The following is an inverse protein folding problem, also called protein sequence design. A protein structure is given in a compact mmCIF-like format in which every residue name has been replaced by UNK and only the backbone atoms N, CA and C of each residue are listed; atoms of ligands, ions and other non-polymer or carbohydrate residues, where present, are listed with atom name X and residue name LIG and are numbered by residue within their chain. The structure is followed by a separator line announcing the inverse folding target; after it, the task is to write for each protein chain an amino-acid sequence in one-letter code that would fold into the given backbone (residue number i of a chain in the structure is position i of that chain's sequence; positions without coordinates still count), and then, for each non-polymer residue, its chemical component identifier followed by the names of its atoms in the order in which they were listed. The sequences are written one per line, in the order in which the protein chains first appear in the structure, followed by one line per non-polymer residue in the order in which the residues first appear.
data_IF_908733076878
#
_entry.id   IF_908733076878
#
_cell.length_a   1.000
_cell.length_b   1.000
_cell.length_c   1.000
_cell.angle_alpha   90.00
_cell.angle_beta   90.00
_cell.angle_gamma   90.00
#
_symmetry.space_group_name_H-M   'P 1'
#
loop_
_entity.id
_entity.type
_entity.pdbx_description
1 polymer ?
#
# COMPACT_ATOMS: atom_id res chain seq x y z
N UNK A 1 -9.77 8.39 -4.90
CA UNK A 1 -8.42 7.64 -5.44
C UNK A 1 -8.23 6.53 -4.84
N UNK A 2 -7.84 5.57 -5.59
CA UNK A 2 -7.44 3.99 -5.40
C UNK A 2 -6.45 3.10 -5.26
N UNK A 3 -6.45 1.98 -5.31
CA UNK A 3 -5.72 0.89 -5.58
C UNK A 3 -5.30 0.06 -4.08
N UNK A 4 -6.43 0.03 -3.57
CA UNK A 4 -6.41 -0.91 -2.00
C UNK A 4 -7.59 -1.82 -2.10
N UNK A 5 -7.22 -2.71 -1.18
CA UNK A 5 -8.76 -3.28 -1.05
C UNK A 5 -9.85 -2.37 -0.18
N UNK A 6 -9.67 -1.58 0.66
CA UNK A 6 -10.67 -0.67 1.51
C UNK A 6 -11.05 0.80 0.42
N UNK A 7 -10.25 0.84 -0.35
CA UNK A 7 -10.72 1.78 -1.46
C UNK A 7 -12.13 0.85 -2.33
N UNK A 8 -12.02 0.03 -2.73
CA UNK A 8 -12.80 -1.45 -3.71
C UNK A 8 -14.10 -0.92 -2.59
N UNK A 9 -14.10 -1.66 -1.34
CA UNK A 9 -15.30 -1.62 -0.41
C UNK A 9 -15.70 -0.69 -0.08
N UNK A 10 -14.68 0.51 0.03
CA UNK A 10 -15.49 1.91 0.10
C UNK A 10 -16.16 2.32 -1.13
N UNK A 11 -15.58 2.24 -2.24
CA UNK A 11 -16.61 2.58 -3.50
C UNK A 11 -17.88 1.90 -2.99
N UNK A 12 -17.36 0.15 -3.46
CA UNK A 12 -19.36 -0.48 -3.26
C UNK A 12 -20.14 -0.04 -2.21
N UNK A 13 -19.65 0.23 -1.31
CA UNK A 13 -20.38 0.87 0.62
C UNK A 13 -20.88 2.61 -0.43
N UNK A 14 -20.24 3.01 -0.92
CA UNK A 14 -20.65 4.48 -1.64
C UNK A 14 -21.83 4.46 -2.25
N UNK A 15 -21.84 3.71 -3.12
CA UNK A 15 -22.58 3.51 -4.39
C UNK A 15 -23.81 2.90 -4.76
N UNK A 16 -23.45 1.52 -3.07
CA UNK A 16 -24.55 0.99 -2.61
C UNK A 16 -25.84 2.03 -1.76
N UNK A 17 -25.10 3.06 -1.24
CA UNK A 17 -25.63 4.33 -0.74
C UNK A 17 -26.51 5.13 -1.77
N UNK A 18 -26.20 5.21 -3.18
CA UNK A 18 -26.53 5.92 -4.04
C UNK A 18 -25.76 7.40 -4.32
N UNK A 19 -24.25 7.27 -3.67
CA UNK A 19 -23.42 8.30 -3.70
C UNK A 19 -22.76 8.39 -5.61
N UNK A 20 -22.82 9.35 -6.15
CA UNK A 20 -21.92 9.39 -7.17
C UNK A 20 -20.39 9.36 -6.94
N UNK A 21 -19.98 8.10 -7.79
CA UNK A 21 -18.43 7.89 -7.18
C UNK A 21 -17.84 7.40 -8.26
N UNK A 22 -16.49 8.26 -8.79
CA UNK A 22 -15.46 8.24 -9.60
C UNK A 22 -14.09 7.23 -8.73
N UNK A 23 -13.79 6.18 -9.36
CA UNK A 23 -12.26 5.65 -8.78
C UNK A 23 -11.37 5.93 -9.20
N UNK A 24 -10.62 6.84 -9.10
CA UNK A 24 -8.83 6.63 -9.91
C UNK A 24 -7.99 5.91 -9.52
N UNK A 25 -7.26 5.64 -10.82
CA UNK A 25 -5.90 4.62 -10.72
C UNK A 25 -4.69 5.16 -11.11
N UNK A 26 -3.61 5.09 -10.74
CA UNK A 26 -2.32 5.92 -11.54
C UNK A 26 -2.32 4.87 -12.84
N UNK A 27 -2.74 3.40 -12.62
CA UNK A 27 -2.37 2.65 -14.28
C UNK A 27 -1.05 2.28 -13.50
N UNK A 28 -0.36 2.11 -12.82
CA UNK A 28 0.65 1.42 -12.49
C UNK A 28 0.82 -0.10 -12.22
N UNK A 29 -0.31 -1.01 -12.25
CA UNK A 29 -0.58 -2.31 -12.00
C UNK A 29 -1.90 -2.71 -13.39
N UNK A 30 -1.29 -3.34 -13.85
CA UNK A 30 -2.25 -3.94 -15.15
C UNK A 30 -3.71 -4.33 -15.08
N UNK A 31 -3.39 -5.05 -14.11
CA UNK A 31 -4.94 -5.89 -13.75
C UNK A 31 -5.53 -5.54 -12.35
N UNK A 32 -6.52 -4.44 -12.90
CA UNK A 32 -7.39 -3.70 -11.29
C UNK A 32 -8.75 -4.71 -10.88
N UNK A 33 -9.21 -4.46 -9.85
CA UNK A 33 -10.06 -4.60 -9.42
C UNK A 33 -11.43 -4.57 -10.18
N UNK A 34 -12.50 -5.18 -10.02
CA UNK A 34 -13.81 -4.71 -10.85
C UNK A 34 -13.81 -3.37 -9.52
N UNK A 35 -14.59 -2.07 -10.26
CA UNK A 35 -15.07 -1.37 -9.29
C UNK A 35 -16.76 -1.20 -9.53
N UNK A 36 -17.66 -1.13 -9.19
CA UNK A 36 -19.27 -1.02 -9.33
C UNK A 36 -19.28 0.86 -9.44
N UNK A 37 -18.47 1.41 -10.26
CA UNK A 37 -18.26 3.01 -10.87
C UNK A 37 -17.21 3.38 -11.72
N UNK A 38 -17.63 4.26 -12.02
CA UNK A 38 -17.01 4.78 -13.53
C UNK A 38 -15.65 4.92 -13.01
N UNK A 39 -14.54 4.28 -14.04
CA UNK A 39 -13.20 4.30 -13.38
C UNK A 39 -11.86 5.15 -14.13
N UNK A 40 -10.94 5.94 -13.63
CA UNK A 40 -10.00 6.72 -14.31
C UNK A 40 -9.18 5.82 -13.93
N UNK A 41 -8.12 6.03 -15.48
CA UNK A 41 -6.95 5.66 -15.43
C UNK A 41 -6.01 6.34 -16.02
N UNK A 42 -4.79 7.06 -15.26
CA UNK A 42 -3.85 7.82 -15.27
C UNK A 42 -3.76 8.53 -14.16
N UNK A 43 -2.29 9.29 -14.35
CA UNK A 43 -1.61 9.89 -13.71
C UNK A 43 -2.74 11.41 -14.27
N UNK A 44 -2.28 12.45 -12.66
CA UNK A 44 -3.04 13.74 -12.63
C UNK A 44 -1.93 14.76 -13.66
N UNK A 45 -0.76 14.71 -13.51
CA UNK A 45 -0.49 15.02 -13.46
C UNK A 45 0.64 16.67 -12.73
N UNK A 46 0.52 16.22 -11.36
CA UNK A 46 0.91 16.71 -10.15
C UNK A 46 -0.40 17.28 -9.45
N UNK A 47 -0.09 18.69 -9.22
CA UNK A 47 -1.35 19.38 -8.34
C UNK A 47 -2.33 20.01 -9.02
N UNK A 48 -1.81 20.59 -9.63
CA UNK A 48 -2.66 21.94 -11.15
C UNK A 48 -3.61 20.30 -11.91
N UNK A 49 -3.36 19.10 -12.44
CA UNK A 49 -4.10 18.85 -12.76
C UNK A 49 -4.94 18.09 -11.69
N UNK A 50 -4.48 17.58 -11.11
CA UNK A 50 -5.82 17.23 -10.08
C UNK A 50 -6.91 18.37 -9.95
N UNK A 51 -6.26 19.34 -9.45
CA UNK A 51 -7.11 20.81 -8.87
C UNK A 51 -8.62 20.44 -10.36
N UNK A 52 -7.21 20.50 -11.77
CA UNK A 52 -8.44 20.66 -13.01
C UNK A 52 -9.25 19.13 -12.81
N UNK A 53 -9.13 17.94 -12.51
CA UNK A 53 -9.47 16.70 -12.56
C UNK A 53 -11.02 17.47 -11.71
N UNK A 54 -10.63 18.14 -10.13
CA UNK A 54 -12.18 18.01 -9.22
C UNK A 54 -12.97 18.97 -9.88
N UNK A 55 -12.57 19.63 -10.26
CA UNK A 55 -13.40 21.40 -11.23
C UNK A 55 -14.13 21.01 -11.86
N UNK A 56 -13.47 20.45 -13.08
CA UNK A 56 -14.37 20.09 -14.18
C UNK A 56 -14.87 18.73 -14.21
N UNK A 57 -14.27 17.89 -13.30
CA UNK A 57 -15.74 16.82 -12.76
C UNK A 57 -16.47 17.28 -11.95
N UNK A 58 -17.19 17.94 -11.30
CA UNK A 58 -17.89 18.31 -10.47
C UNK A 58 -17.57 17.46 -9.18
N UNK A 59 -16.10 17.25 -8.65
CA UNK A 59 -16.06 17.06 -7.35
C UNK A 59 -16.24 17.30 -6.35
N UNK A 60 -17.38 16.71 -5.23
CA UNK A 60 -17.65 17.73 -4.09
C UNK A 60 -16.69 17.24 -2.81
N UNK A 61 -16.33 15.91 -3.17
CA UNK A 61 -15.50 15.04 -2.04
C UNK A 61 -14.12 14.84 -2.84
N UNK A 62 -13.04 14.71 -2.08
CA UNK A 62 -12.04 13.75 -2.51
C UNK A 62 -11.38 12.85 -1.58
N UNK A 63 -12.13 11.69 -1.29
CA UNK A 63 -11.19 10.65 -0.72
C UNK A 63 -10.05 9.91 -1.43
N UNK A 64 -9.00 9.70 -0.32
CA UNK A 64 -7.44 9.72 -0.74
C UNK A 64 -7.57 8.15 0.29
N UNK A 65 -7.94 6.91 -0.85
CA UNK A 65 -7.43 5.58 0.08
C UNK A 65 -6.25 4.88 -1.13
N UNK A 66 -5.66 5.92 -1.12
CA UNK A 66 -4.14 5.10 -2.12
C UNK A 66 -3.26 4.39 -0.83
N UNK A 67 -2.32 3.71 -1.49
CA UNK A 67 -1.45 2.67 -0.43
C UNK A 67 -0.80 3.32 0.53
N UNK A 68 -0.72 2.71 2.05
CA UNK A 68 0.59 3.99 2.78
C UNK A 68 1.34 3.78 2.06
N UNK A 69 2.36 3.47 1.79
CA UNK A 69 3.60 3.89 0.86
C UNK A 69 3.46 5.12 -0.15
N UNK A 70 2.28 5.22 -0.51
CA UNK A 70 2.04 6.40 -1.66
C UNK A 70 2.96 7.60 -0.85
N UNK A 71 3.36 8.43 -1.54
CA UNK A 71 4.77 9.19 -0.44
C UNK A 71 3.86 10.50 -1.64
N UNK A 72 3.67 10.68 -2.89
CA UNK A 72 3.81 11.96 -3.21
C UNK A 72 2.47 12.11 -3.57
N UNK A 73 1.11 11.35 -3.66
CA UNK A 73 0.29 11.36 -4.06
C UNK A 73 -0.86 11.82 -2.56
N UNK A 74 -0.94 11.59 -1.39
CA UNK A 74 -1.30 11.76 -0.77
C UNK A 74 -1.22 13.54 -0.51
N UNK A 75 -0.09 13.96 -0.63
CA UNK A 75 0.63 15.59 -0.19
C UNK A 75 -0.36 16.23 -1.50
N UNK A 76 0.15 15.80 -2.89
CA UNK A 76 -0.54 16.47 -3.72
C UNK A 76 -2.37 16.58 -3.72
N UNK A 77 -2.97 15.42 -3.42
CA UNK A 77 -4.78 15.32 -2.69
C UNK A 77 -4.77 16.54 -1.80
N UNK A 78 -3.78 17.08 -1.14
CA UNK A 78 -4.30 17.59 -0.01
C UNK A 78 -3.73 19.31 -0.23
N UNK A 79 -2.92 19.39 -1.34
CA UNK A 79 -2.85 20.80 -1.99
C UNK A 79 -3.97 20.96 -2.77
N UNK A 80 -4.35 19.96 -3.37
CA UNK A 80 -5.58 20.28 -4.71
C UNK A 80 -6.74 20.36 -3.98
N UNK A 81 -7.15 19.30 -3.10
CA UNK A 81 -8.18 19.59 -2.50
C UNK A 81 -8.17 20.95 -1.63
N UNK A 82 -7.33 21.45 -1.37
CA UNK A 82 -7.37 23.09 -0.40
C UNK A 82 -7.60 24.35 -1.57
N UNK A 83 -6.64 23.96 -2.98
CA UNK A 83 -7.09 24.98 -4.21
C UNK A 83 -8.51 24.78 -4.43
N UNK A 84 -8.66 23.74 -4.74
CA UNK A 84 -10.16 22.93 -5.20
C UNK A 84 -11.53 24.09 -4.20
N UNK A 85 -11.23 24.01 -2.83
CA UNK A 85 -12.10 24.44 -2.05
C UNK A 85 -12.91 23.08 -1.92
N UNK A 86 -12.46 21.53 -2.35
CA UNK A 86 -12.94 20.07 -1.86
C UNK A 86 -12.59 19.43 -0.83
N UNK A 87 -13.38 19.37 0.38
CA UNK A 87 -13.37 18.63 1.23
C UNK A 87 -12.43 17.14 1.13
N UNK A 88 -11.30 17.04 1.97
CA UNK A 88 -10.93 15.51 1.71
C UNK A 88 -10.88 14.86 3.10
N UNK A 89 -10.90 13.39 2.38
CA UNK A 89 -10.23 12.38 3.88
C UNK A 89 -9.76 11.33 3.33
N UNK A 90 -8.94 11.07 4.19
CA UNK A 90 -7.41 10.25 4.20
C UNK A 90 -8.43 9.06 4.68
N UNK A 91 -8.43 7.68 3.83
CA UNK A 91 -8.71 6.28 4.15
C UNK A 91 -7.50 5.70 4.48
N UNK A 92 -7.07 5.24 5.59
CA UNK A 92 -5.87 5.24 5.93
C UNK A 92 -5.83 4.11 6.81
N UNK A 93 -5.89 2.20 6.35
CA UNK A 93 -5.77 1.70 7.58
C UNK A 93 -4.71 1.47 8.67
N UNK A 94 -5.11 1.01 9.37
CA UNK A 94 -3.84 1.22 10.68
C UNK A 94 -2.72 0.63 10.41
N UNK A 95 -1.40 0.86 10.59
CA UNK A 95 -0.19 -0.18 10.77
C UNK A 95 -0.50 -1.03 11.94
N UNK A 96 0.56 -2.48 11.53
CA UNK A 96 0.66 -3.13 12.17
C UNK A 96 1.26 -3.07 13.47
N UNK A 97 1.44 -3.72 14.44
CA UNK A 97 1.99 -3.26 15.81
C UNK A 97 2.51 -4.65 15.97
N UNK A 98 4.09 -4.49 16.48
CA UNK A 98 4.40 -5.49 17.12
C UNK A 98 4.04 -6.04 18.68
N UNK A 99 4.11 -7.40 18.15
CA UNK A 99 3.23 -8.25 19.00
C UNK A 99 4.01 -9.52 20.31
N UNK A 100 3.94 -10.05 20.59
CA UNK A 100 4.75 -10.94 21.52
C UNK A 100 5.59 -11.79 20.85
N UNK A 101 6.99 -12.43 20.96
CA UNK A 101 7.30 -13.34 19.67
C UNK A 101 7.95 -12.35 18.56
N UNK A 102 7.21 -11.21 18.05
CA UNK A 102 7.85 -10.87 17.14
C UNK A 102 9.68 -10.26 17.01
N UNK A 103 9.91 -10.65 16.18
CA UNK A 103 11.71 -10.03 15.84
C UNK A 103 11.84 -8.67 15.01
N UNK A 104 11.19 -7.73 15.54
CA UNK A 104 11.47 -6.85 14.21
C UNK A 104 12.27 -5.72 14.68
N UNK A 105 12.65 -5.36 13.31
CA UNK A 105 13.88 -4.36 13.42
C UNK A 105 13.33 -3.28 12.39
N UNK A 106 12.52 -2.46 13.06
CA UNK A 106 12.30 -0.94 12.34
C UNK A 106 13.26 -0.06 11.97
N UNK A 107 12.89 0.21 10.46
CA UNK A 107 13.38 1.19 9.36
C UNK A 107 13.32 2.22 8.66
N UNK A 108 13.58 3.29 8.20
CA UNK A 108 12.97 4.39 7.67
C UNK A 108 12.90 4.32 6.27
N UNK A 109 13.08 3.31 5.56
CA UNK A 109 13.20 3.40 4.14
C UNK A 109 13.73 1.88 3.77
N UNK A 110 13.93 1.37 2.54
CA UNK A 110 14.27 0.51 1.82
C UNK A 110 16.00 0.62 1.57
N UNK A 111 16.90 1.63 1.86
CA UNK A 111 18.21 2.13 1.66
C UNK A 111 18.62 1.55 3.12
N UNK A 112 17.96 1.79 4.14
CA UNK A 112 18.33 1.46 5.81
C UNK A 112 17.90 -0.45 5.90
N UNK A 113 16.94 -0.84 5.14
CA UNK A 113 16.37 -1.92 5.01
C UNK A 113 17.52 -2.73 4.53
N UNK A 114 18.27 -2.24 3.55
CA UNK A 114 19.37 -3.17 2.76
C UNK A 114 20.51 -3.22 3.87
N UNK A 115 20.95 -1.85 4.46
CA UNK A 115 22.43 -1.68 4.98
C UNK A 115 21.84 -2.69 6.55
N UNK A 116 20.80 -2.59 6.81
CA UNK A 116 20.44 -3.61 8.01
C UNK A 116 20.28 -5.08 8.19
N UNK A 117 20.43 -5.74 6.79
CA UNK A 117 20.95 -6.80 5.93
C UNK A 117 22.36 -7.60 6.81
N UNK A 118 22.76 -6.76 6.84
CA UNK A 118 24.75 -7.00 6.94
C UNK A 118 24.67 -7.46 8.13
N UNK A 119 24.14 -6.21 9.05
CA UNK A 119 23.94 -6.06 10.75
C UNK A 119 23.47 -7.33 11.10
N UNK A 120 22.26 -7.92 10.79
CA UNK A 120 21.34 -8.97 11.77
C UNK A 120 22.09 -10.39 10.72
N UNK A 121 22.88 -10.09 9.80
CA UNK A 121 22.92 -11.60 9.18
C UNK A 121 22.19 -12.47 8.66
N UNK A 122 21.87 -11.64 7.73
CA UNK A 122 20.96 -11.84 6.91
C UNK A 122 21.57 -13.18 5.58
N UNK A 123 21.29 -14.67 5.09
CA UNK A 123 21.38 -15.13 4.41
C UNK A 123 20.33 -15.51 3.10
N UNK A 124 19.08 -15.56 3.84
CA UNK A 124 17.87 -16.04 2.98
C UNK A 124 16.50 -15.18 3.05
N UNK A 125 16.82 -14.05 2.29
CA UNK A 125 15.82 -12.85 2.35
C UNK A 125 14.21 -12.87 1.53
N UNK A 126 13.18 -13.21 2.31
CA UNK A 126 12.19 -12.76 1.63
C UNK A 126 11.56 -11.48 1.34
N UNK A 127 11.71 -11.03 0.05
CA UNK A 127 11.56 -9.24 0.08
C UNK A 127 9.85 -9.21 -0.94
N UNK A 128 9.38 -8.83 0.43
CA UNK A 128 7.28 -8.30 0.29
C UNK A 128 7.41 -7.57 0.20
N UNK A 129 8.07 -6.56 -0.63
CA UNK A 129 8.18 -4.91 -1.02
C UNK A 129 7.45 -4.80 -2.71
N UNK A 130 7.20 -5.37 -3.41
CA UNK A 130 7.39 -5.27 -4.53
C UNK A 130 8.20 -4.89 -5.32
N UNK A 131 8.09 -4.96 -7.41
CA UNK A 131 9.09 -4.94 -7.98
C UNK A 131 9.74 -3.33 -7.62
N UNK A 132 9.08 -2.34 -7.69
CA UNK A 132 9.98 -1.06 -7.48
C UNK A 132 10.98 -0.86 -6.32
N UNK A 133 10.88 -1.87 -5.06
CA UNK A 133 11.36 -1.48 -3.72
C UNK A 133 13.05 -2.35 -4.02
N UNK A 134 13.04 -3.57 -5.16
CA UNK A 134 14.23 -4.42 -5.32
C UNK A 134 15.11 -3.78 -5.53
N UNK A 135 15.29 -2.43 -6.42
CA UNK A 135 16.93 -1.60 -6.82
C UNK A 135 17.56 -1.37 -5.41
N UNK A 136 17.13 -1.22 -4.16
CA UNK A 136 17.61 -0.42 -2.86
C UNK A 136 18.37 -1.98 -2.47
N UNK A 137 18.60 -2.74 -3.26
CA UNK A 137 19.17 -4.23 -2.71
C UNK A 137 20.03 -4.95 -3.61
N UNK A 138 20.43 -3.89 -4.68
CA UNK A 138 21.13 -4.27 -5.91
C UNK A 138 22.20 -4.47 -5.61
N UNK A 139 22.83 -3.67 -3.98
CA UNK A 139 24.53 -3.57 -4.12
C UNK A 139 24.46 -4.65 -2.88
N UNK A 140 23.64 -5.15 -2.13
CA UNK A 140 23.92 -6.09 -1.25
C UNK A 140 24.20 -7.20 -1.65
N UNK A 141 25.53 -8.17 -0.86
CA UNK A 141 26.04 -9.24 -1.30
C UNK A 141 25.59 -10.38 -0.38
N UNK A 142 26.11 -11.44 -1.04
CA UNK A 142 26.44 -12.88 0.62
C UNK A 142 24.59 -13.22 0.58
N UNK A 143 24.18 -12.74 0.01
CA UNK A 143 22.36 -13.03 0.41
C UNK A 143 21.67 -13.44 -0.84
N UNK A 144 21.07 -14.63 -0.59
CA UNK A 144 20.02 -14.99 -1.77
C UNK A 144 18.30 -14.80 -1.49
N UNK A 145 17.84 -13.55 -2.52
CA UNK A 145 17.09 -13.31 -2.02
C UNK A 145 15.58 -13.72 -2.74
N UNK A 146 14.61 -13.86 -2.09
CA UNK A 146 13.19 -14.64 -3.07
C UNK A 146 12.40 -13.34 -3.01
N UNK A 147 12.07 -12.76 -3.77
CA UNK A 147 11.39 -11.43 -4.08
C UNK A 147 10.18 -12.14 -5.17
N UNK A 148 8.97 -11.36 -4.09
CA UNK A 148 7.45 -11.58 -4.23
C UNK A 148 7.14 -10.45 -4.98
N UNK A 149 6.73 -10.37 -6.21
CA UNK A 149 6.18 -9.07 -6.97
C UNK A 149 4.63 -9.84 -7.65
N UNK A 150 3.52 -8.90 -8.03
CA UNK A 150 2.58 -9.18 -8.50
C UNK A 150 2.98 -9.26 -10.39
N UNK A 151 4.07 -8.69 -10.84
CA UNK A 151 4.48 -8.59 -12.32
C UNK A 151 5.90 -8.51 -12.28
N UNK A 152 6.76 -9.07 -13.10
CA UNK A 152 8.47 -9.57 -13.28
C UNK A 152 8.76 -8.07 -13.16
N UNK A 153 9.69 -8.12 -12.21
CA UNK A 153 11.15 -7.11 -12.46
C UNK A 153 11.22 -7.32 -13.89
N UNK A 154 11.21 -5.90 -14.42
CA UNK A 154 12.19 -5.87 -15.60
C UNK A 154 13.13 -4.35 -15.87
N UNK A 155 14.13 -3.87 -15.63
CA UNK A 155 15.13 -5.22 -15.63
C UNK A 155 15.28 -5.69 -14.07
N UNK A 156 15.64 -6.92 -13.87
CA UNK A 156 15.91 -7.30 -12.23
C UNK A 156 17.11 -6.89 -11.96
N UNK A 157 17.25 -5.94 -10.94
CA UNK A 157 18.36 -5.80 -9.99
C UNK A 157 19.08 -6.24 -9.38
N UNK A 158 18.65 -7.53 -9.00
CA UNK A 158 19.26 -8.75 -7.85
C UNK A 158 19.89 -9.32 -8.53
N UNK A 159 21.56 -9.86 -8.10
CA UNK A 159 22.48 -10.78 -8.83
C UNK A 159 22.01 -12.38 -8.52
N UNK A 160 21.59 -12.11 -7.35
CA UNK A 160 20.99 -13.90 -6.38
C UNK A 160 19.47 -13.37 -6.33
N UNK A 161 18.28 -13.87 -6.74
CA UNK A 161 17.48 -14.30 -6.77
C UNK A 161 16.54 -14.95 -7.39
N UNK A 162 15.82 -15.81 -6.46
CA UNK A 162 14.21 -16.23 -6.93
C UNK A 162 13.01 -15.25 -7.31
N UNK A 163 12.22 -15.70 -8.14
CA UNK A 163 11.23 -14.73 -8.07
C UNK A 163 10.09 -15.15 -8.31
N UNK A 164 9.12 -15.10 -7.16
CA UNK A 164 7.91 -15.31 -7.07
C UNK A 164 6.70 -14.52 -7.76
N UNK A 165 5.79 -15.09 -8.59
CA UNK A 165 4.65 -14.05 -8.59
C UNK A 165 3.65 -14.48 -8.13
N UNK A 166 2.94 -13.74 -7.52
CA UNK A 166 1.86 -13.96 -6.70
C UNK A 166 1.52 -12.83 -6.35
N UNK A 167 -0.30 -12.74 -6.39
CA UNK A 167 -0.95 -11.92 -5.43
C UNK A 167 -1.86 -11.92 -4.46
N UNK A 168 -2.09 -11.04 -3.18
CA UNK A 168 -2.27 -11.50 -2.41
C UNK A 168 -4.08 -11.50 -2.43
N UNK A 169 -5.00 -12.20 -1.34
CA UNK A 169 -5.07 -12.51 0.26
C UNK A 169 -3.95 -13.98 -0.01
N UNK A 170 -2.78 -14.13 1.06
CA UNK A 170 -2.45 -15.00 1.04
C UNK A 170 -2.66 -15.63 2.88
N UNK A 171 -3.13 -17.34 2.51
CA UNK A 171 -3.16 -18.02 4.07
C UNK A 171 -1.55 -17.90 5.23
N UNK A 172 -2.00 -17.53 6.19
CA UNK A 172 -0.90 -18.21 6.85
C UNK A 172 -0.23 -19.23 6.81
N UNK A 173 -0.94 -20.41 6.46
CA UNK A 173 -0.16 -21.79 6.79
C UNK A 173 0.83 -21.49 5.06
N UNK A 174 0.26 -21.25 3.70
CA UNK A 174 1.13 -20.57 2.78
C UNK A 174 1.93 -19.81 2.81
N UNK A 175 1.90 -18.83 3.68
CA UNK A 175 3.47 -17.66 3.71
C UNK A 175 4.19 -18.78 4.85
N UNK A 176 3.92 -19.82 5.55
CA UNK A 176 4.80 -20.75 6.48
C UNK A 176 5.38 -21.79 5.71
N UNK A 177 4.47 -22.11 4.83
CA UNK A 177 5.26 -22.99 4.19
C UNK A 177 6.32 -22.59 2.89
N UNK A 178 5.88 -21.19 2.09
CA UNK A 178 6.94 -20.19 1.53
C UNK A 178 8.35 -20.00 2.96
N UNK A 179 7.99 -19.16 3.93
CA UNK A 179 9.29 -19.20 4.42
C UNK A 179 9.90 -20.38 4.81
N UNK A 180 9.57 -21.45 5.39
CA UNK A 180 10.22 -22.93 5.21
C UNK A 180 10.97 -23.20 4.07
N UNK A 181 10.23 -23.64 2.76
CA UNK A 181 10.90 -23.88 1.68
C UNK A 181 11.75 -23.27 1.38
N UNK A 182 11.56 -22.03 0.79
CA UNK A 182 12.48 -20.99 0.88
C UNK A 182 13.69 -20.98 2.07
N UNK A 183 13.71 -21.70 2.88
CA UNK A 183 14.60 -21.47 4.28
C UNK A 183 14.75 -19.78 4.67
N UNK A 184 13.74 -19.34 4.58
CA UNK A 184 14.27 -18.06 4.75
C UNK A 184 14.10 -17.63 6.06
N UNK A 185 15.27 -16.47 6.47
CA UNK A 185 15.57 -16.34 8.19
C UNK A 185 15.23 -14.68 7.94
N UNK A 186 14.79 -14.28 7.09
CA UNK A 186 14.92 -12.46 7.22
C UNK A 186 13.48 -12.39 6.44
N UNK A 187 12.56 -11.43 6.64
CA UNK A 187 11.39 -11.10 5.88
C UNK A 187 11.78 -9.76 5.69
N UNK A 188 12.04 -8.85 4.63
CA UNK A 188 11.63 -7.08 4.16
C UNK A 188 10.54 -6.83 4.26
N UNK A 189 9.91 -6.49 4.80
CA UNK A 189 8.31 -5.65 4.59
C UNK A 189 7.78 -4.52 4.68
N UNK A 190 7.24 -3.65 4.49
CA UNK A 190 6.65 -2.13 4.41
C UNK A 190 5.65 -2.89 5.35
N UNK A 191 5.26 -1.80 6.38
CA UNK A 191 4.56 -1.32 7.83
C UNK A 191 3.08 -1.27 6.64
N UNK A 192 2.70 -1.92 5.83
CA UNK A 192 1.53 -1.87 4.70
C UNK A 192 -0.42 -1.80 5.91
N UNK A 193 0.03 -2.66 7.04
CA UNK A 193 -1.29 -2.77 7.67
C UNK A 193 -2.59 -3.63 6.95
N UNK A 194 -3.83 -3.74 7.75
CA UNK A 194 -4.79 -4.62 7.28
C UNK A 194 -4.55 -5.98 7.06
N UNK A 195 -5.28 -6.49 6.88
CA UNK A 195 -5.21 -8.07 7.08
C UNK A 195 -5.02 -8.54 5.97
N UNK A 196 -5.26 -8.08 4.82
CA UNK A 196 -4.97 -8.97 3.77
C UNK A 196 -3.43 -9.35 3.41
N UNK A 197 -2.50 -8.73 3.54
CA UNK A 197 -0.90 -8.96 3.78
C UNK A 197 -0.65 -9.17 5.07
N UNK A 198 -1.47 -9.16 6.22
CA UNK A 198 -0.42 -9.69 7.31
C UNK A 198 0.05 -10.99 7.59
N UNK A 199 -0.65 -12.27 6.97
CA UNK A 199 -0.49 -13.30 7.27
C UNK A 199 1.23 -13.72 7.29
N UNK A 200 2.01 -12.96 6.48
CA UNK A 200 3.40 -13.17 6.23
C UNK A 200 3.88 -12.66 7.23
N UNK A 201 3.38 -11.75 8.42
CA UNK A 201 4.13 -11.22 9.72
C UNK A 201 3.34 -12.17 10.54
N UNK A 202 2.70 -12.78 10.63
CA UNK A 202 2.10 -13.84 11.65
C UNK A 202 3.45 -15.36 11.27
N UNK A 203 3.13 -15.46 9.93
CA UNK A 203 3.91 -16.54 9.61
C UNK A 203 5.54 -16.52 10.33
N UNK A 204 6.10 -15.03 10.06
CA UNK A 204 7.70 -15.34 10.40
C UNK A 204 7.48 -15.55 11.88
N UNK A 205 6.55 -14.64 12.58
CA UNK A 205 6.70 -14.82 14.12
C UNK A 205 6.65 -16.14 14.66
N UNK A 206 5.55 -16.97 13.66
CA UNK A 206 5.85 -18.82 13.93
C UNK A 206 6.78 -19.07 13.98
N UNK A 207 7.60 -18.86 12.73
CA UNK A 207 8.72 -19.30 12.61
C UNK A 207 10.37 -18.70 12.97
N UNK A 208 10.06 -17.71 14.41
CA UNK A 208 11.22 -16.76 14.36
C UNK A 208 12.08 -15.95 13.65
N UNK A 209 11.63 -16.10 12.43
CA UNK A 209 11.99 -15.48 11.59
C UNK A 209 12.67 -13.46 11.76
N UNK A 210 13.62 -13.20 11.48
CA UNK A 210 13.61 -11.69 11.71
C UNK A 210 12.82 -10.76 10.89
N UNK A 211 12.10 -9.99 11.30
CA UNK A 211 11.27 -9.00 10.26
C UNK A 211 12.09 -7.53 10.15
N UNK A 212 12.37 -7.62 9.12
CA UNK A 212 12.91 -5.90 9.06
C UNK A 212 11.65 -5.01 8.07
N UNK A 213 11.12 -4.46 9.32
CA UNK A 213 9.94 -3.20 9.27
C UNK A 213 10.24 -2.22 8.54
N UNK A 214 9.50 -1.60 7.42
CA UNK A 214 9.59 -0.20 6.88
C UNK A 214 8.64 0.64 7.26
N UNK A 215 9.03 1.55 8.05
CA UNK A 215 7.90 2.95 8.51
C UNK A 215 7.25 3.52 6.78
N UNK A 216 6.31 3.72 7.63
CA UNK A 216 5.63 4.38 6.56
C UNK A 216 5.97 5.71 6.26
N UNK A 217 6.14 6.54 5.31
CA UNK A 217 6.47 7.84 4.72
C UNK A 217 5.43 8.72 5.33
N UNK A 218 5.72 10.07 6.45
CA UNK A 218 5.08 11.19 6.66
C UNK A 218 3.72 11.45 5.76
N UNK A 219 2.82 11.76 6.64
CA UNK A 219 1.52 11.51 5.57
C UNK A 219 0.91 12.94 5.44
N UNK A 220 0.11 14.16 4.95
CA UNK A 220 -0.45 15.32 4.79
C UNK A 220 -1.45 15.38 6.04
N UNK A 221 -0.82 16.11 6.77
CA UNK A 221 -1.92 16.68 7.86
C UNK A 221 -3.57 17.04 7.24
N UNK A 222 -4.75 16.73 8.34
CA UNK A 222 -5.81 16.54 7.88
C UNK A 222 -6.74 15.47 8.41
N UNK A 223 -8.10 15.21 8.19
CA UNK A 223 -9.05 14.41 8.48
C UNK A 223 -8.41 12.70 7.99
N UNK A 224 -8.61 12.05 8.43
CA UNK A 224 -8.28 10.57 8.25
C UNK A 224 -9.38 9.73 8.92
N UNK A 225 -9.43 8.85 8.69
CA UNK A 225 -9.99 7.58 9.05
C UNK A 225 -9.67 6.33 8.62
N UNK A 226 -9.22 4.87 9.42
CA UNK A 226 -8.52 3.86 9.41
C UNK A 226 -9.93 2.57 9.06
N UNK A 227 -11.30 2.83 9.05
CA UNK A 227 -11.84 2.07 8.62
C UNK A 227 -12.93 2.73 7.85
N UNK A 228 -13.53 1.61 6.58
CA UNK A 228 -14.37 2.13 5.51
C UNK A 228 -15.77 2.38 5.93
N UNK A 229 -16.18 1.93 7.22
CA UNK A 229 -17.37 2.35 7.79
C UNK A 229 -17.35 3.85 7.95
N UNK A 230 -16.28 4.34 9.15
CA UNK A 230 -16.19 5.32 9.18
C UNK A 230 -15.97 6.74 7.62
N UNK A 231 -15.32 6.05 7.43
CA UNK A 231 -14.91 6.71 5.77
C UNK A 231 -16.79 7.29 5.01
N UNK A 232 -17.26 6.22 5.07
CA UNK A 232 -18.92 6.26 4.56
C UNK A 232 -19.68 6.87 5.43
N UNK A 233 -19.48 7.17 6.66
CA UNK A 233 -20.18 8.15 7.67
C UNK A 233 -19.60 9.73 7.64
N UNK A 234 -18.43 9.71 7.15
CA UNK A 234 -18.15 11.18 6.60
C UNK A 234 -18.10 11.43 5.20
N UNK A 235 -18.49 10.50 4.39
CA UNK A 235 -18.56 11.12 3.04
C UNK A 235 -20.14 11.53 3.23
N UNK A 236 -21.45 10.46 3.62
CA UNK A 236 -22.97 11.23 4.22
C UNK A 236 -22.45 12.42 4.77
N UNK A 237 -22.26 12.70 6.12
CA UNK A 237 -21.92 13.82 6.51
C UNK A 237 -21.42 14.76 5.58
N UNK A 238 -20.78 14.74 4.65
CA UNK A 238 -20.29 16.07 3.95
C UNK A 238 -20.76 16.49 2.43
N UNK A 239 -21.84 15.08 2.12
CA UNK A 239 -22.64 15.05 1.11
C UNK A 239 -23.90 16.26 1.06
N UNK A 240 -23.75 17.47 0.72
CA UNK A 240 -24.99 18.32 0.56
C UNK A 240 -26.44 17.44 0.22
N UNK A 241 -27.40 17.86 1.33
CA UNK A 241 -29.06 17.19 0.87
C UNK A 241 -29.43 17.82 -0.63
N UNK A 242 -29.07 18.73 -0.93
CA UNK A 242 -29.42 20.31 -1.89
C UNK A 242 -28.28 20.12 -3.38
N UNK A 243 -27.67 19.11 -3.69
CA UNK A 243 -27.15 18.67 -4.88
C UNK A 243 -27.96 17.85 -5.72
N UNK A 244 -29.18 18.27 -5.88
CA UNK A 244 -30.18 16.94 -6.68
C UNK A 244 -30.60 18.40 -7.91
#
# INVERSE_FOLDING_TARGET
MAGTTEAADLAGSLVASGVDVTASFAGRTRVQAAYPCPVRVGGFGGVDGLVRVLADGGHDLLVDATHPFAAVMPHNAAAAAAIAGVARLRLLRAPWEAEAGDNWKEVTDLSEAAAALDTVGSERVLLAIGRLGLAAFASVEGVHFVARSIEPPDPMPLAKATVILARGPFGVDDEVALLRDYRIDTLVTKNSGGSATAAKVEAARRLGCRVIMVRRPPQPLGPQVSAVADAVEWVRGHSSPDAR
#
